data_IF_640369680602
#
_entry.id   IF_640369680602
#
_cell.length_a   1.000
_cell.length_b   1.000
_cell.length_c   1.000
_cell.angle_alpha   90.00
_cell.angle_beta   90.00
_cell.angle_gamma   90.00
#
_symmetry.space_group_name_H-M   'P 1'
#
loop_
_entity.id
_entity.type
_entity.pdbx_description
1 polymer ?
#
# COMPACT_ATOMS: atom_id res chain seq x y z
N UNK A 1 12.70 -5.00 18.86
CA UNK A 1 12.39 -3.38 18.88
C UNK A 1 12.30 -2.87 17.48
N UNK A 2 13.67 -3.20 16.80
CA UNK A 2 13.93 -3.19 15.27
C UNK A 2 12.38 -3.51 14.27
N UNK A 3 12.12 -4.77 14.77
CA UNK A 3 11.15 -5.17 13.79
C UNK A 3 9.97 -4.69 13.85
N UNK A 4 9.10 -4.23 15.13
CA UNK A 4 8.39 -3.03 15.06
C UNK A 4 8.44 -1.67 14.00
N UNK A 5 9.10 -1.25 14.32
CA UNK A 5 9.46 -0.55 13.36
C UNK A 5 9.39 -0.46 11.72
N UNK A 6 10.12 -1.56 11.52
CA UNK A 6 10.04 -2.26 10.43
C UNK A 6 8.98 -2.55 9.93
N UNK A 7 7.98 -3.08 10.55
CA UNK A 7 6.05 -3.63 10.14
C UNK A 7 5.35 -1.96 10.10
N UNK A 8 6.15 -1.31 10.92
CA UNK A 8 4.97 0.15 11.36
C UNK A 8 5.34 1.23 9.83
N UNK A 9 7.05 0.94 9.35
CA UNK A 9 7.22 1.47 7.93
C UNK A 9 6.43 0.73 6.74
N UNK A 10 6.41 -0.57 6.36
CA UNK A 10 6.10 -1.17 6.02
C UNK A 10 4.41 -0.80 5.83
N UNK A 11 3.75 -1.15 6.90
CA UNK A 11 2.14 -0.85 6.70
C UNK A 11 2.12 1.22 6.34
N UNK A 12 2.62 2.23 7.19
CA UNK A 12 2.64 3.14 6.40
C UNK A 12 3.02 3.57 5.05
N UNK A 13 3.89 2.79 4.61
CA UNK A 13 4.26 2.74 2.56
C UNK A 13 2.99 2.11 1.82
N UNK A 14 2.38 1.07 2.11
CA UNK A 14 1.20 0.18 2.11
C UNK A 14 0.10 1.64 1.79
N UNK A 15 -0.22 2.16 3.06
CA UNK A 15 -1.38 3.43 2.97
C UNK A 15 -1.42 4.00 2.37
N UNK A 16 0.06 5.17 2.32
CA UNK A 16 0.75 6.31 1.08
C UNK A 16 0.35 5.66 0.20
N UNK A 17 0.72 4.56 -1.20
CA UNK A 17 0.57 4.02 -2.08
C UNK A 17 -1.02 3.68 -2.29
N UNK A 18 -1.63 3.59 -1.67
CA UNK A 18 -3.36 3.03 -1.70
C UNK A 18 -3.80 4.29 -1.86
N UNK A 19 -3.86 5.37 -1.04
CA UNK A 19 -4.22 6.87 -1.07
C UNK A 19 -3.99 8.10 -1.91
N UNK A 20 -2.54 7.49 -2.50
CA UNK A 20 -1.70 7.69 -4.07
C UNK A 20 -2.44 7.54 -5.06
N UNK A 21 -2.65 6.30 -5.54
CA UNK A 21 -3.36 5.57 -6.31
C UNK A 21 -4.91 5.84 -6.14
N UNK A 22 -5.48 5.71 -4.93
CA UNK A 22 -7.12 6.15 -4.95
C UNK A 22 -7.17 7.43 -5.30
N UNK A 23 -6.39 8.63 -5.19
CA UNK A 23 -6.69 9.68 -5.75
C UNK A 23 -6.52 10.00 -7.21
N UNK A 24 -5.03 9.59 -7.65
CA UNK A 24 -5.34 9.53 -9.26
C UNK A 24 -6.40 8.62 -9.98
N UNK A 25 -7.53 7.64 -9.23
CA UNK A 25 -8.49 7.21 -9.90
C UNK A 25 -9.55 7.68 -9.56
N UNK A 26 -9.68 8.79 -8.77
CA UNK A 26 -10.87 9.51 -8.22
C UNK A 26 -10.81 10.71 -8.63
N UNK A 27 -11.39 10.98 -9.61
CA UNK A 27 -11.37 12.50 -10.35
C UNK A 27 -12.41 12.99 -9.41
N UNK A 28 -12.46 13.44 -8.34
CA UNK A 28 -13.38 14.29 -7.26
C UNK A 28 -15.09 13.82 -7.58
N UNK A 29 -14.95 12.56 -7.29
CA UNK A 29 -16.26 11.69 -7.11
C UNK A 29 -16.75 11.81 -5.85
N UNK A 30 -16.15 12.16 -4.84
CA UNK A 30 -16.65 11.99 -3.38
C UNK A 30 -16.40 11.15 -2.85
N UNK A 31 -16.20 11.45 -1.35
CA UNK A 31 -15.38 10.61 -0.34
C UNK A 31 -15.94 9.07 -0.13
N UNK A 32 -17.05 9.02 -0.82
CA UNK A 32 -17.59 7.31 -1.39
C UNK A 32 -16.95 7.00 -2.33
N UNK A 33 -16.42 7.65 -3.37
CA UNK A 33 -16.24 7.16 -4.43
C UNK A 33 -14.75 6.81 -4.05
N UNK A 34 -14.10 7.76 -3.34
CA UNK A 34 -12.64 7.66 -2.77
C UNK A 34 -12.12 6.76 -1.98
N UNK A 35 -13.15 6.33 -0.97
CA UNK A 35 -12.77 4.97 0.38
C UNK A 35 -12.95 3.78 -0.54
N UNK A 36 -14.06 3.96 -1.76
CA UNK A 36 -14.05 2.14 -2.63
C UNK A 36 -13.06 2.00 -3.62
N UNK A 37 -12.58 3.30 -4.48
CA UNK A 37 -11.55 3.11 -4.92
C UNK A 37 -10.38 2.81 -3.52
N UNK A 38 -10.05 3.67 -3.08
CA UNK A 38 -8.85 3.51 -2.07
C UNK A 38 -8.89 1.77 -1.35
N UNK A 39 -9.92 1.09 -0.77
CA UNK A 39 -9.87 -0.12 -0.71
C UNK A 39 -9.45 -1.20 -1.72
N UNK A 40 -9.95 -1.01 -3.07
CA UNK A 40 -9.63 -1.81 -4.19
C UNK A 40 -7.92 -1.33 -4.65
N UNK A 41 -7.88 -0.58 -4.45
CA UNK A 41 -6.27 0.11 -4.20
C UNK A 41 -5.37 -0.80 -3.38
N UNK A 42 -6.13 -0.71 -1.91
CA UNK A 42 -5.26 -1.31 -1.05
C UNK A 42 -5.11 -2.97 -1.37
N UNK A 43 -6.13 -3.49 -1.75
CA UNK A 43 -5.75 -4.96 -2.17
C UNK A 43 -5.26 -5.15 -3.54
N UNK A 44 -4.42 -3.78 -4.01
CA UNK A 44 -3.92 -4.08 -5.06
C UNK A 44 -2.44 -3.90 -4.25
N UNK A 45 -2.12 -3.12 -3.72
CA UNK A 45 -0.88 -2.39 -3.26
C UNK A 45 -0.51 -3.38 -2.07
N UNK A 46 -0.96 -4.80 -1.38
CA UNK A 46 -0.73 -5.71 -0.81
C UNK A 46 0.15 -6.52 -1.29
N UNK A 47 -0.52 -7.13 -2.40
CA UNK A 47 0.50 -8.10 -2.77
C UNK A 47 1.60 -7.55 -3.53
N UNK A 48 1.70 -6.46 -4.36
CA UNK A 48 2.87 -5.77 -4.97
C UNK A 48 4.24 -5.56 -3.96
N UNK A 49 3.52 -5.06 -2.33
CA UNK A 49 4.68 -5.29 -1.58
C UNK A 49 4.57 -6.39 -1.11
N UNK A 50 4.06 -7.51 -1.01
CA UNK A 50 4.76 -9.00 -0.83
C UNK A 50 5.24 -9.86 -1.39
N UNK A 51 5.64 -9.31 -3.20
CA UNK A 51 6.27 -9.51 -3.69
C UNK A 51 7.74 -9.20 -3.41
N UNK A 52 7.76 -7.59 -3.01
CA UNK A 52 8.65 -6.72 -3.49
C UNK A 52 9.59 -7.85 -2.22
N UNK A 53 8.73 -7.52 -0.73
CA UNK A 53 9.39 -8.29 0.15
C UNK A 53 10.19 -9.56 -0.15
N UNK A 54 9.86 -10.65 -0.61
CA UNK A 54 9.82 -11.81 -0.94
C UNK A 54 11.27 -11.98 -1.80
N UNK A 55 10.64 -10.82 -2.84
CA UNK A 55 12.59 -10.54 -4.06
C UNK A 55 13.76 -9.61 -2.82
N UNK A 56 13.67 -8.82 -2.01
CA UNK A 56 14.31 -8.35 -0.95
C UNK A 56 14.76 -9.90 0.06
N UNK A 57 13.67 -10.61 0.23
CA UNK A 57 14.42 -11.86 0.89
C UNK A 57 15.34 -12.17 -0.17
N UNK A 58 15.08 -13.07 -1.00
CA UNK A 58 15.89 -13.86 -1.99
C UNK A 58 16.84 -13.21 -2.32
N UNK A 59 17.33 -12.02 -2.53
CA UNK A 59 18.28 -11.08 -3.14
C UNK A 59 19.23 -10.40 -2.25
N UNK A 60 18.65 -10.53 -0.95
CA UNK A 60 19.54 -9.28 -0.21
C UNK A 60 19.47 -10.23 1.55
N UNK A 61 19.03 -11.50 1.69
CA UNK A 61 19.67 -11.87 2.82
C UNK A 61 20.08 -13.21 3.13
#
# INVERSE_FOLDING_TARGET
MTWFIGIGIALLTIIWLAMEVATSRDSGKGLRSYVTSFKRSLLFVIPLFAIGGVIYYIFFT
#
